data_IF_149654906587
#
_entry.id   IF_149654906587
#
_cell.length_a   1.000
_cell.length_b   1.000
_cell.length_c   1.000
_cell.angle_alpha   90.00
_cell.angle_beta   90.00
_cell.angle_gamma   90.00
#
_symmetry.space_group_name_H-M   'P 1'
#
loop_
_entity.id
_entity.type
_entity.pdbx_description
1 polymer ?
#
# COMPACT_ATOMS: atom_id res chain seq x y z
N UNK A 1 13.05 19.08 -12.28
CA UNK A 1 12.81 18.23 -13.41
C UNK A 1 11.03 18.13 -13.27
N UNK A 2 10.88 19.30 -14.36
CA UNK A 2 9.31 19.74 -14.88
C UNK A 2 8.41 18.57 -14.96
N UNK A 3 8.03 17.52 -14.13
CA UNK A 3 7.20 16.27 -14.72
C UNK A 3 5.96 16.69 -15.33
N UNK A 4 5.50 17.99 -15.21
CA UNK A 4 4.40 18.24 -15.79
C UNK A 4 4.14 19.54 -16.85
N UNK A 5 5.32 19.59 -17.28
CA UNK A 5 5.51 20.31 -18.97
C UNK A 5 4.83 19.64 -19.77
N UNK A 6 3.93 19.82 -20.37
CA UNK A 6 3.31 19.46 -21.79
C UNK A 6 2.61 18.33 -21.34
N UNK A 7 1.10 18.01 -22.13
CA UNK A 7 0.24 16.90 -21.61
C UNK A 7 0.97 15.59 -21.83
N UNK A 8 1.97 14.91 -21.63
CA UNK A 8 2.66 13.55 -21.68
C UNK A 8 1.75 12.71 -21.25
N UNK A 9 1.05 12.06 -21.79
CA UNK A 9 0.32 10.81 -21.25
C UNK A 9 1.05 9.64 -21.15
N UNK A 10 0.70 9.11 -19.84
CA UNK A 10 1.96 8.32 -19.39
C UNK A 10 1.31 6.93 -18.99
N UNK A 11 1.70 5.86 -19.89
CA UNK A 11 1.33 4.46 -19.22
C UNK A 11 1.55 4.22 -17.66
N UNK A 12 0.27 3.35 -17.07
CA UNK A 12 -0.07 2.86 -16.12
C UNK A 12 1.79 2.64 -15.12
N UNK A 13 2.60 2.00 -16.28
CA UNK A 13 4.14 1.27 -15.44
C UNK A 13 4.99 2.57 -15.21
N UNK A 14 4.81 3.42 -16.37
CA UNK A 14 5.57 4.53 -15.82
C UNK A 14 5.18 5.34 -15.03
N UNK A 15 4.06 6.09 -14.39
CA UNK A 15 4.03 6.58 -13.49
C UNK A 15 4.02 5.75 -12.43
N UNK A 16 3.51 4.41 -12.17
CA UNK A 16 3.90 3.65 -11.09
C UNK A 16 5.46 3.54 -10.98
N UNK A 17 6.53 3.62 -11.94
CA UNK A 17 7.74 3.79 -11.47
C UNK A 17 8.32 5.25 -10.81
N UNK A 18 7.49 6.39 -11.19
CA UNK A 18 7.94 7.61 -11.24
C UNK A 18 7.60 7.42 -9.45
N UNK A 19 6.09 7.12 -9.30
CA UNK A 19 5.72 7.39 -7.46
C UNK A 19 6.82 6.08 -6.90
N UNK A 20 7.39 5.08 -7.64
CA UNK A 20 8.12 4.41 -6.79
C UNK A 20 9.47 5.40 -6.80
N UNK A 21 9.80 5.80 -7.89
CA UNK A 21 11.09 6.72 -7.09
C UNK A 21 11.07 7.64 -6.59
N UNK A 22 9.97 8.67 -6.12
CA UNK A 22 10.28 9.36 -5.53
C UNK A 22 10.21 8.92 -4.08
N UNK A 23 8.84 7.90 -3.59
CA UNK A 23 8.87 6.65 -2.59
C UNK A 23 10.72 6.32 -1.74
N UNK A 24 11.00 6.11 -2.34
CA UNK A 24 12.24 5.54 -2.38
C UNK A 24 13.37 6.35 -2.17
N UNK A 25 13.51 7.61 -2.96
CA UNK A 25 14.18 8.71 -2.57
C UNK A 25 13.92 9.42 -1.51
N UNK A 26 12.77 9.58 -1.16
CA UNK A 26 12.52 10.71 0.02
C UNK A 26 12.45 9.70 1.37
N UNK A 27 12.09 8.32 1.70
CA UNK A 27 11.39 7.52 2.53
C UNK A 27 12.41 6.22 2.71
N UNK A 28 13.19 6.44 3.51
CA UNK A 28 14.22 5.10 3.94
C UNK A 28 12.87 3.62 4.36
N UNK A 29 12.22 4.21 5.49
CA UNK A 29 11.15 3.59 6.21
C UNK A 29 10.65 4.54 6.63
N UNK A 30 9.13 3.97 6.74
CA UNK A 30 7.26 5.17 6.89
C UNK A 30 6.61 4.32 8.03
N UNK A 31 6.13 4.54 8.46
CA UNK A 31 4.43 3.98 9.35
C UNK A 31 3.49 4.77 9.02
N UNK A 32 2.48 3.72 8.94
CA UNK A 32 0.85 4.46 7.96
C UNK A 32 0.02 3.86 9.30
N UNK A 33 -0.62 4.57 9.73
CA UNK A 33 -1.84 4.28 10.40
C UNK A 33 -2.97 4.44 9.55
N UNK A 34 -4.12 3.30 9.65
CA UNK A 34 -5.67 3.41 8.99
C UNK A 34 -6.33 2.60 9.84
N UNK A 35 -7.56 2.40 9.18
CA UNK A 35 -8.50 1.22 9.72
C UNK A 35 -8.22 0.51 8.52
N UNK A 36 -8.50 -0.71 9.06
CA UNK A 36 -8.16 -2.01 8.08
C UNK A 36 -9.73 -2.15 7.56
N UNK A 37 -9.50 -2.60 6.23
CA UNK A 37 -10.98 -2.75 5.40
C UNK A 37 -11.06 -4.29 4.12
N UNK A 38 -11.91 -4.51 4.07
CA UNK A 38 -11.66 -5.25 2.26
C UNK A 38 -10.48 -6.29 2.50
N UNK A 39 -10.33 -7.00 3.86
CA UNK A 39 -9.48 -7.89 4.57
C UNK A 39 -9.60 -9.53 3.70
N UNK A 40 -8.59 -9.87 3.16
CA UNK A 40 -8.50 -11.24 2.50
C UNK A 40 -7.38 -12.09 2.90
N UNK A 41 -7.59 -13.14 3.20
CA UNK A 41 -6.29 -14.46 3.71
C UNK A 41 -6.99 -15.55 2.72
N UNK A 42 -6.75 -15.42 1.62
CA UNK A 42 -6.51 -16.68 0.48
C UNK A 42 -5.13 -17.84 1.01
N UNK A 43 -5.94 -18.59 -0.25
CA UNK A 43 -4.87 -19.85 0.28
C UNK A 43 -3.00 -20.09 0.37
N UNK A 44 -2.90 -19.10 -0.41
CA UNK A 44 -1.42 -18.07 -0.61
C UNK A 44 -0.83 -17.89 0.46
N UNK A 45 -1.76 -17.54 1.57
CA UNK A 45 -1.27 -17.24 2.98
C UNK A 45 -1.01 -15.70 2.79
N UNK A 46 -1.20 -14.80 1.96
CA UNK A 46 -0.32 -13.67 1.83
C UNK A 46 -2.44 -12.99 2.16
N UNK A 47 -1.72 -11.90 3.20
CA UNK A 47 -3.19 -10.80 3.44
C UNK A 47 -2.89 -10.14 2.82
N UNK A 48 -4.09 -9.35 2.05
CA UNK A 48 -4.92 -8.43 1.58
C UNK A 48 -5.48 -7.72 2.38
N UNK A 49 -5.56 -6.38 2.45
CA UNK A 49 -6.23 -5.39 2.49
C UNK A 49 -6.29 -3.78 2.63
N UNK A 50 -7.38 -3.02 2.51
CA UNK A 50 -6.71 -1.64 2.60
C UNK A 50 -6.70 -1.09 3.62
N UNK A 51 -5.88 -0.08 3.98
CA UNK A 51 -5.50 1.28 4.98
C UNK A 51 -6.48 2.19 4.65
N UNK A 52 -7.18 2.87 5.85
CA UNK A 52 -7.74 3.93 5.22
C UNK A 52 -8.16 4.92 6.87
N UNK A 53 -8.54 6.35 5.99
CA UNK A 53 -8.62 7.63 6.51
C UNK A 53 -9.66 8.18 6.14
N UNK A 54 -10.35 9.02 7.27
CA UNK A 54 -11.73 10.13 6.19
C UNK A 54 -11.46 10.90 5.14
N UNK A 55 -9.57 10.67 4.30
CA UNK A 55 -9.31 11.58 2.99
C UNK A 55 -9.07 10.51 2.37
N UNK A 56 -8.31 9.71 2.18
CA UNK A 56 -7.24 8.32 1.67
C UNK A 56 -7.53 6.85 2.23
N UNK A 57 -6.99 6.32 1.40
CA UNK A 57 -6.87 4.83 1.34
C UNK A 57 -5.65 4.14 0.47
N UNK A 58 -5.37 3.14 0.79
CA UNK A 58 -4.12 2.36 0.28
C UNK A 58 -4.42 1.21 0.35
N UNK A 59 -4.11 0.13 -0.35
CA UNK A 59 -4.47 -1.36 -0.89
C UNK A 59 -2.65 -2.04 -0.73
N UNK A 60 -2.90 -2.36 0.72
CA UNK A 60 -1.70 -3.39 0.99
C UNK A 60 -2.03 -4.95 1.19
N UNK A 61 -0.70 -5.24 1.14
CA UNK A 61 -0.28 -6.27 1.25
C UNK A 61 0.88 -7.04 2.05
N UNK A 62 0.20 -8.23 3.46
CA UNK A 62 1.15 -8.46 3.96
C UNK A 62 1.75 -9.97 3.97
N UNK A 63 3.18 -10.18 3.33
CA UNK A 63 3.69 -11.19 2.65
C UNK A 63 3.18 -12.45 4.21
N UNK A 64 3.08 -13.42 3.55
CA UNK A 64 2.63 -14.33 4.47
C UNK A 64 4.13 -14.92 5.88
N UNK A 65 5.20 -14.62 5.22
CA UNK A 65 5.88 -14.80 6.31
C UNK A 65 5.35 -13.59 7.54
N UNK A 66 5.30 -12.50 6.97
CA UNK A 66 4.77 -11.47 8.33
C UNK A 66 3.39 -11.93 8.53
N UNK A 67 2.59 -12.04 8.35
CA UNK A 67 1.76 -12.54 8.72
C UNK A 67 1.48 -13.69 9.53
N UNK A 68 2.35 -14.98 9.73
CA UNK A 68 2.84 -15.76 10.38
C UNK A 68 3.38 -15.26 11.94
N UNK A 69 3.86 -13.84 11.83
CA UNK A 69 4.32 -13.42 13.21
C UNK A 69 3.52 -12.72 13.60
N UNK A 70 1.87 -12.63 13.45
CA UNK A 70 1.40 -11.64 13.77
C UNK A 70 0.75 -12.76 15.44
N UNK A 71 0.58 -11.95 16.34
CA UNK A 71 0.32 -12.11 17.80
C UNK A 71 -1.57 -12.20 17.69
N UNK A 72 -2.08 -11.70 16.33
CA UNK A 72 -3.10 -11.51 16.47
C UNK A 72 -3.89 -11.52 15.16
N UNK A 73 -5.18 -11.86 15.17
CA UNK A 73 -6.09 -12.04 13.68
C UNK A 73 -6.59 -10.72 13.46
N UNK A 74 -5.73 -10.40 12.12
CA UNK A 74 -6.40 -9.10 11.52
C UNK A 74 -7.59 -9.40 11.29
N UNK A 75 -8.48 -8.36 11.33
CA UNK A 75 -10.10 -8.09 10.60
C UNK A 75 -10.51 -6.28 10.46
N UNK A 76 -11.79 -6.63 9.81
CA UNK A 76 -12.14 -5.38 9.08
C UNK A 76 -12.53 -4.77 10.51
N UNK A 77 -12.67 -3.58 10.31
CA UNK A 77 -12.44 -2.57 11.57
C UNK A 77 -11.84 -1.96 12.22
N UNK A 78 -10.32 -2.69 12.50
CA UNK A 78 -9.26 -2.54 12.94
C UNK A 78 -8.31 -1.28 12.89
N UNK A 79 -8.60 -0.39 13.96
CA UNK A 79 -7.84 0.37 14.01
C UNK A 79 -6.93 0.77 15.23
#
# INVERSE_FOLDING_TARGET
>A
MDIFSEKTILTVSRLTALLRGVLEENFEQLWVQGEVSNLSLPSSGHCYFTLKDSGAQLRCVMFKSAVKNLKFRPADGMA
#
